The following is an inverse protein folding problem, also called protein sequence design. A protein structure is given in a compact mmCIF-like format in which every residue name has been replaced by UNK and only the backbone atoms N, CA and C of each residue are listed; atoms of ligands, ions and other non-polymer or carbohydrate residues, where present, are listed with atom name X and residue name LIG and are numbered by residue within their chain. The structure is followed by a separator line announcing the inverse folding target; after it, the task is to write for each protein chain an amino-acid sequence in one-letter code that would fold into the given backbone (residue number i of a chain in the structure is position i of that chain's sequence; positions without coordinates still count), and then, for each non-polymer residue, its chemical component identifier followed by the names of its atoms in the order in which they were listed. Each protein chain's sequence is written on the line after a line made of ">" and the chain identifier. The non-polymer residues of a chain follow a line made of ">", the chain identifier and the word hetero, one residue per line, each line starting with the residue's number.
data_IF_671342939272
#
_entry.id   IF_671342939272
#
_cell.length_a   1.000
_cell.length_b   1.000
_cell.length_c   1.000
_cell.angle_alpha   90.00
_cell.angle_beta   90.00
_cell.angle_gamma   90.00
#
_symmetry.space_group_name_H-M   'P 1'
#
loop_
_entity.id
_entity.type
_entity.pdbx_description
1 polymer ?
#
# COMPACT_ATOMS: atom_id res chain seq x y z
N UNK A 1 31.76 -14.53 -24.39
CA UNK A 1 32.02 -15.42 -22.84
C UNK A 1 31.83 -14.05 -21.78
N UNK A 2 30.96 -13.65 -21.09
CA UNK A 2 30.96 -13.24 -20.26
C UNK A 2 31.25 -13.26 -19.17
N UNK A 3 32.05 -13.39 -18.35
CA UNK A 3 32.36 -13.70 -16.89
C UNK A 3 31.56 -12.74 -15.56
N UNK A 4 30.97 -14.34 -15.00
CA UNK A 4 30.19 -13.50 -13.76
C UNK A 4 30.97 -12.01 -13.20
N UNK A 5 30.92 -11.37 -12.88
CA UNK A 5 31.87 -10.56 -11.50
C UNK A 5 31.06 -10.86 -10.40
N UNK A 6 31.23 -12.14 -9.67
CA UNK A 6 30.74 -12.33 -8.32
C UNK A 6 31.26 -11.07 -7.94
N UNK A 7 29.96 -10.14 -7.35
CA UNK A 7 29.93 -9.25 -6.28
C UNK A 7 30.92 -10.49 -4.73
N UNK A 8 31.65 -9.45 -4.04
CA UNK A 8 32.13 -10.84 -2.83
C UNK A 8 31.12 -10.35 -1.97
N UNK A 9 29.80 -9.70 -1.98
CA UNK A 9 29.24 -10.06 -0.78
C UNK A 9 28.27 -10.84 -0.98
N UNK A 10 28.09 -11.71 -2.12
CA UNK A 10 26.80 -12.89 -2.43
C UNK A 10 25.28 -12.38 -2.32
N UNK A 11 25.52 -10.95 -2.58
CA UNK A 11 23.83 -10.31 -2.60
C UNK A 11 23.60 -10.27 -3.69
N UNK A 12 22.38 -10.84 -4.26
CA UNK A 12 21.44 -10.58 -5.54
C UNK A 12 20.29 -9.65 -5.16
N UNK A 13 19.43 -9.54 -6.26
CA UNK A 13 18.06 -8.81 -6.68
C UNK A 13 16.97 -10.00 -7.21
N UNK A 14 15.85 -10.11 -6.44
CA UNK A 14 14.84 -10.47 -6.77
C UNK A 14 13.36 -9.75 -6.46
N UNK A 15 13.05 -9.03 -7.98
CA UNK A 15 12.59 -8.07 -8.24
C UNK A 15 13.51 -6.83 -7.66
N UNK A 16 13.22 -6.04 -6.98
CA UNK A 16 13.92 -4.89 -6.29
C UNK A 16 14.23 -5.07 -4.63
N UNK A 17 14.30 -6.59 -4.41
CA UNK A 17 14.38 -6.88 -3.30
C UNK A 17 15.73 -7.73 -2.80
N UNK A 18 17.07 -6.45 -2.49
CA UNK A 18 18.32 -7.83 -1.67
C UNK A 18 18.05 -8.89 -1.29
N UNK A 19 18.83 -9.57 -1.69
CA UNK A 19 18.71 -10.60 -0.98
C UNK A 19 20.18 -11.18 -1.24
N UNK A 20 20.72 -12.83 0.12
CA UNK A 20 21.59 -13.26 -0.11
C UNK A 20 21.64 -14.54 -0.77
N UNK A 21 22.67 -15.69 -1.34
CA UNK A 21 22.87 -17.09 -2.00
C UNK A 21 21.59 -17.93 -1.24
N UNK A 22 20.62 -17.48 -0.56
CA UNK A 22 19.70 -18.56 0.31
C UNK A 22 18.60 -17.93 -0.25
N UNK A 23 18.25 -16.78 -0.59
CA UNK A 23 17.32 -16.02 -0.73
C UNK A 23 16.51 -15.37 0.12
N UNK A 24 17.58 -15.05 1.80
CA UNK A 24 17.49 -14.55 2.64
C UNK A 24 17.57 -13.17 2.58
N UNK A 25 16.55 -12.18 2.82
CA UNK A 25 16.54 -10.56 2.44
C UNK A 25 17.39 -10.19 3.84
N UNK A 26 17.94 -8.93 2.57
CA UNK A 26 19.08 -8.17 3.82
C UNK A 26 18.45 -6.72 3.15
N UNK A 27 17.78 -6.22 4.02
CA UNK A 27 17.11 -4.18 3.58
C UNK A 27 17.97 -3.75 4.48
N UNK A 28 19.47 -3.10 3.79
CA UNK A 28 19.29 -2.25 5.14
C UNK A 28 18.76 -0.71 5.29
N UNK A 29 18.02 -0.42 6.59
CA UNK A 29 17.18 0.27 6.71
C UNK A 29 17.43 1.57 6.98
N UNK A 30 18.75 1.71 6.20
CA UNK A 30 19.62 3.70 6.13
C UNK A 30 19.45 4.05 4.96
N UNK A 31 18.63 2.99 4.67
CA UNK A 31 18.22 3.67 2.82
C UNK A 31 17.09 3.25 3.01
N UNK A 32 16.41 4.16 2.09
CA UNK A 32 14.80 3.57 1.59
C UNK A 32 14.24 1.91 1.60
N UNK A 33 13.81 1.67 2.48
CA UNK A 33 13.09 0.29 2.39
C UNK A 33 11.90 0.09 1.03
N UNK A 34 12.54 -0.99 -0.11
CA UNK A 34 11.81 -1.29 -1.07
C UNK A 34 10.75 -1.98 -1.03
N UNK A 35 9.88 -2.16 -1.59
CA UNK A 35 8.56 -3.06 -1.84
C UNK A 35 8.53 -3.50 -3.14
N UNK A 36 8.47 -5.00 -3.59
CA UNK A 36 8.38 -5.92 -5.22
C UNK A 36 6.72 -6.21 -4.94
N UNK A 37 6.04 -5.89 -4.33
CA UNK A 37 4.73 -6.63 -4.07
C UNK A 37 3.91 -6.17 -2.89
N UNK A 38 2.09 -5.54 -3.15
CA UNK A 38 1.56 -5.22 -2.24
C UNK A 38 0.31 -6.17 -2.14
N UNK A 39 -0.28 -5.87 -1.34
CA UNK A 39 -1.88 -5.46 -1.21
C UNK A 39 -2.97 -4.70 -1.30
N UNK A 40 -3.93 -4.97 -2.28
CA UNK A 40 -4.84 -3.81 -2.36
C UNK A 40 -6.02 -4.18 -2.03
N UNK A 41 -6.68 -3.30 -1.62
CA UNK A 41 -7.98 -2.94 -1.23
C UNK A 41 -8.76 -1.69 -2.10
N UNK A 42 -9.98 -1.09 -1.89
CA UNK A 42 -10.82 0.17 -1.78
C UNK A 42 -11.90 -0.08 -1.17
N UNK A 43 -12.47 1.05 -0.50
CA UNK A 43 -13.40 1.81 0.54
C UNK A 43 -14.12 2.61 -0.25
N UNK A 44 -15.16 2.99 -0.37
CA UNK A 44 -16.00 3.62 -0.86
C UNK A 44 -17.22 4.19 0.22
N UNK A 45 -17.20 5.21 0.18
CA UNK A 45 -18.25 6.77 1.20
C UNK A 45 -18.54 7.60 0.74
N UNK A 46 -19.88 7.87 1.07
CA UNK A 46 -20.88 9.12 0.70
C UNK A 46 -21.02 9.41 -1.25
N UNK A 47 -21.03 7.87 -1.51
CA UNK A 47 -20.90 7.20 -3.33
C UNK A 47 -22.37 6.59 -3.40
N UNK A 48 -22.51 6.52 -4.62
CA UNK A 48 -23.56 5.42 -5.20
C UNK A 48 -22.67 4.80 -6.25
N UNK A 49 -22.93 3.11 -6.14
CA UNK A 49 -22.65 2.47 -7.40
C UNK A 49 -21.28 2.48 -7.75
N UNK A 50 -20.41 3.23 -7.05
CA UNK A 50 -18.76 2.87 -7.09
C UNK A 50 -18.42 1.64 -7.21
N UNK A 51 -17.25 1.76 -8.49
CA UNK A 51 -16.46 0.14 -8.74
C UNK A 51 -15.26 0.56 -8.86
N UNK A 52 -14.35 0.04 -8.40
CA UNK A 52 -12.73 0.32 -8.49
C UNK A 52 -11.89 -0.84 -9.32
N UNK A 53 -11.71 -1.44 -10.18
CA UNK A 53 -11.11 -2.35 -11.47
C UNK A 53 -9.57 -2.09 -10.72
N UNK A 54 -9.09 -3.27 -10.58
CA UNK A 54 -7.37 -3.02 -10.22
C UNK A 54 -7.36 -4.67 -11.00
N UNK A 55 -5.91 -4.60 -11.14
CA UNK A 55 -5.10 -5.80 -11.64
C UNK A 55 -6.63 -7.12 -12.16
N UNK A 56 -7.24 -6.34 -12.68
CA UNK A 56 -8.33 -7.38 -13.41
C UNK A 56 -9.39 -7.73 -12.34
N UNK A 57 -9.42 -7.21 -11.34
CA UNK A 57 -10.47 -7.51 -9.97
C UNK A 57 -11.23 -6.31 -9.39
N UNK A 58 -12.07 -6.28 -9.12
CA UNK A 58 -13.02 -5.66 -8.00
C UNK A 58 -12.78 -5.77 -6.93
N UNK A 59 -11.60 -4.25 -6.55
CA UNK A 59 -11.57 -4.18 -5.12
C UNK A 59 -13.05 -3.57 -4.20
N UNK A 60 -13.97 -2.99 -4.86
CA UNK A 60 -15.06 -2.20 -4.75
C UNK A 60 -15.95 -2.71 -5.78
N UNK A 61 -17.25 -2.61 -5.41
CA UNK A 61 -18.62 -3.19 -6.53
C UNK A 61 -19.49 -2.82 -5.92
N UNK A 62 -20.23 -1.71 -5.73
CA UNK A 62 -21.03 -1.23 -4.78
C UNK A 62 -22.46 -0.92 -5.69
N UNK A 63 -23.57 -1.46 -5.25
CA UNK A 63 -24.95 -1.34 -5.93
C UNK A 63 -24.67 -0.03 -6.19
N UNK A 64 -25.71 0.34 -7.72
CA UNK A 64 -25.76 1.69 -8.07
C UNK A 64 -26.91 2.38 -7.23
N UNK A 65 -27.99 1.72 -6.64
CA UNK A 65 -29.16 2.72 -6.03
C UNK A 65 -29.38 3.01 -4.41
N UNK A 66 -28.19 1.93 -3.92
CA UNK A 66 -27.59 2.16 -2.29
C UNK A 66 -26.80 3.12 -2.50
N UNK A 67 -26.71 4.04 -1.19
CA UNK A 67 -25.87 5.36 -0.94
C UNK A 67 -24.72 4.40 0.55
N UNK A 68 -23.50 4.40 -0.16
CA UNK A 68 -22.37 4.04 0.85
C UNK A 68 -22.67 5.07 2.40
N UNK A 69 -22.39 4.35 3.20
CA UNK A 69 -22.41 5.14 4.58
C UNK A 69 -21.37 6.56 4.34
N UNK A 70 -21.37 7.31 4.90
CA UNK A 70 -20.69 8.54 5.79
C UNK A 70 -18.81 7.94 6.05
N UNK A 71 -18.22 8.30 5.75
CA UNK A 71 -16.82 7.71 6.39
C UNK A 71 -16.82 9.25 7.51
N UNK A 72 -17.79 9.81 7.83
CA UNK A 72 -17.82 10.71 9.36
C UNK A 72 -18.76 9.72 10.13
N UNK A 73 -19.57 8.61 9.74
CA UNK A 73 -20.35 8.05 10.46
C UNK A 73 -18.80 6.79 11.68
N UNK A 74 -18.14 6.75 10.78
CA UNK A 74 -16.84 5.66 11.88
C UNK A 74 -16.26 6.46 12.64
N UNK A 75 -16.03 7.68 12.78
CA UNK A 75 -15.54 7.94 13.67
C UNK A 75 -14.16 7.86 14.05
N UNK A 76 -13.59 6.83 15.10
CA UNK A 76 -12.34 6.98 15.27
C UNK A 76 -12.11 5.54 14.95
N UNK A 77 -13.12 5.02 14.69
CA UNK A 77 -13.16 3.33 13.68
C UNK A 77 -12.74 3.54 12.79
N UNK A 78 -12.61 5.00 11.82
CA UNK A 78 -12.39 5.15 10.25
C UNK A 78 -11.46 4.83 9.76
N UNK A 79 -9.77 4.90 10.59
CA UNK A 79 -8.94 3.99 9.97
C UNK A 79 -8.57 2.56 9.69
N UNK A 80 -9.78 2.19 11.00
CA UNK A 80 -9.64 0.56 10.97
C UNK A 80 -10.21 -0.02 10.32
N UNK A 81 -10.92 0.76 9.45
CA UNK A 81 -11.67 0.25 8.15
C UNK A 81 -11.40 0.37 6.53
N UNK A 82 -10.25 0.82 6.90
CA UNK A 82 -9.49 1.17 5.44
C UNK A 82 -8.47 -0.07 5.61
N UNK A 83 -8.36 -1.10 4.91
CA UNK A 83 -8.09 -2.31 4.60
C UNK A 83 -7.80 -2.54 2.86
N UNK A 84 -6.68 -3.47 2.88
CA UNK A 84 -6.52 -4.40 2.00
C UNK A 84 -7.11 -5.47 1.64
N UNK A 85 -7.88 -6.72 0.83
CA UNK A 85 -7.96 -7.95 0.66
C UNK A 85 -7.18 -8.43 -0.13
N UNK A 86 -7.03 -7.95 -1.22
CA UNK A 86 -6.38 -8.57 -2.36
C UNK A 86 -4.64 -8.71 -2.05
N UNK A 87 -4.61 -9.83 -1.67
CA UNK A 87 -2.68 -9.76 -1.34
C UNK A 87 -1.92 -10.13 -2.36
N UNK A 88 -0.48 -10.07 -2.34
CA UNK A 88 0.58 -10.71 -3.43
C UNK A 88 0.51 -10.31 -4.58
N UNK A 89 -0.09 -8.66 -5.45
CA UNK A 89 -0.30 -8.25 -6.60
C UNK A 89 1.28 -8.03 -6.84
N UNK A 90 1.95 -8.15 -7.96
CA UNK A 90 3.22 -7.99 -8.47
C UNK A 90 3.62 -6.43 -8.96
N UNK A 91 4.68 -5.63 -8.86
CA UNK A 91 4.90 -4.56 -9.21
C UNK A 91 6.37 -4.63 -9.40
N UNK A 92 6.61 -5.70 -9.92
CA UNK A 92 7.94 -5.84 -10.82
C UNK A 92 8.14 -6.42 -12.55
N UNK A 93 8.77 -6.16 -13.54
CA UNK A 93 9.13 -4.55 -13.43
C UNK A 93 8.19 -3.19 -13.36
N UNK A 94 6.61 -3.54 -13.59
CA UNK A 94 6.18 -2.30 -13.17
C UNK A 94 4.79 -3.47 -12.23
N UNK A 95 3.66 -1.72 -11.88
CA UNK A 95 2.20 -2.06 -11.22
C UNK A 95 1.85 -2.93 -12.53
N UNK A 96 0.38 -3.41 -12.47
CA UNK A 96 -0.59 -3.50 -12.94
C UNK A 96 -1.12 -2.26 -13.79
N UNK A 97 -1.74 -2.44 -14.73
CA UNK A 97 -2.20 -0.94 -15.60
C UNK A 97 -2.95 -0.19 -13.96
N UNK A 98 -3.38 1.28 -14.47
CA UNK A 98 -4.06 2.09 -13.13
C UNK A 98 -5.52 1.47 -12.71
N UNK A 99 -5.42 2.02 -12.23
CA UNK A 99 -7.02 1.28 -11.04
C UNK A 99 -8.29 2.37 -12.27
N UNK A 100 -9.28 1.59 -12.69
CA UNK A 100 -10.31 2.06 -12.86
C UNK A 100 -11.49 2.42 -11.62
N UNK A 101 -11.78 3.29 -12.04
CA UNK A 101 -12.67 4.20 -11.08
C UNK A 101 -13.98 5.01 -11.37
N UNK A 102 -14.81 4.19 -11.31
CA UNK A 102 -16.54 4.73 -11.63
C UNK A 102 -17.47 5.35 -10.73
N UNK A 103 -18.24 6.15 -9.99
CA UNK A 103 -18.81 6.26 -9.11
C UNK A 103 -19.87 7.47 -9.18
N UNK A 104 -21.41 7.97 -8.53
CA UNK A 104 -21.61 8.87 -8.62
C UNK A 104 -21.10 9.39 -6.71
N UNK A 105 -20.75 11.03 -7.08
CA UNK A 105 -20.86 11.26 -5.95
C UNK A 105 -22.12 11.66 -5.06
N UNK A 106 -22.41 12.37 -3.80
CA UNK A 106 -23.65 12.21 -2.81
C UNK A 106 -25.08 13.70 -3.50
N UNK A 107 -24.29 13.96 -4.18
CA UNK A 107 -25.39 14.87 -5.16
C UNK A 107 -26.08 13.90 -6.54
N UNK A 108 -25.04 13.10 -6.43
CA UNK A 108 -25.55 12.32 -8.10
C UNK A 108 -24.80 12.33 -8.72
N UNK A 109 -23.88 13.35 -9.13
CA UNK A 109 -22.97 13.55 -10.40
C UNK A 109 -22.21 12.17 -10.63
N UNK A 110 -22.16 11.96 -11.93
CA UNK A 110 -21.79 10.42 -12.32
C UNK A 110 -19.67 10.99 -12.25
N UNK A 111 -18.73 10.01 -11.99
CA UNK A 111 -17.47 10.61 -11.93
C UNK A 111 -16.96 9.08 -12.94
N UNK A 112 -15.87 9.19 -13.61
CA UNK A 112 -14.99 8.15 -13.68
C UNK A 112 -13.38 8.97 -13.61
N UNK A 113 -12.56 8.11 -12.95
CA UNK A 113 -11.17 8.42 -12.95
C UNK A 113 -10.03 7.08 -13.07
N UNK A 114 -8.84 7.53 -13.89
CA UNK A 114 -8.29 6.30 -13.71
C UNK A 114 -6.98 6.56 -12.48
N UNK A 115 -6.45 5.66 -11.52
CA UNK A 115 -5.39 5.79 -10.69
C UNK A 115 -4.20 5.13 -11.02
N UNK A 116 -3.11 5.52 -11.58
CA UNK A 116 -1.74 5.36 -11.46
C UNK A 116 -1.03 4.76 -10.45
N UNK A 117 -1.00 3.78 -9.83
CA UNK A 117 0.09 3.46 -8.66
C UNK A 117 1.39 3.42 -8.83
N UNK A 118 1.77 3.35 -10.59
CA UNK A 118 3.29 3.08 -10.51
C UNK A 118 3.41 4.78 -10.53
N UNK A 119 2.64 5.77 -10.99
CA UNK A 119 2.99 7.22 -11.08
C UNK A 119 3.44 7.76 -9.42
N UNK A 120 1.99 7.13 -8.43
CA UNK A 120 2.29 7.18 -7.12
C UNK A 120 2.93 6.89 -6.12
N UNK A 121 3.68 5.33 -6.81
CA UNK A 121 4.72 4.80 -6.00
C UNK A 121 5.97 4.21 -7.18
N UNK A 122 6.00 5.46 -7.55
CA UNK A 122 7.58 5.47 -8.59
C UNK A 122 8.71 4.62 -8.36
N UNK A 123 8.76 5.03 -7.28
CA UNK A 123 10.10 4.78 -6.46
C UNK A 123 10.23 2.90 -5.91
N UNK A 124 8.99 2.87 -5.75
CA UNK A 124 8.40 1.30 -5.16
C UNK A 124 9.44 1.23 -3.52
N UNK A 125 8.71 2.25 -2.45
CA UNK A 125 9.43 2.27 -1.20
C UNK A 125 8.62 2.56 -0.59
N UNK A 126 8.66 1.92 0.62
CA UNK A 126 7.61 2.19 2.13
C UNK A 126 7.51 3.17 2.30
N UNK A 127 6.25 3.67 2.81
CA UNK A 127 5.86 5.02 3.35
C UNK A 127 5.92 4.67 5.03
N UNK A 128 6.82 5.56 5.99
CA UNK A 128 6.52 5.03 7.34
C UNK A 128 7.23 5.86 8.12
N UNK A 129 6.62 6.33 9.34
CA UNK A 129 6.92 7.11 10.31
C UNK A 129 8.08 6.72 11.19
N UNK A 130 8.79 5.27 11.16
CA UNK A 130 9.68 4.88 12.14
C UNK A 130 10.76 5.79 12.25
N UNK A 131 11.39 6.09 13.05
CA UNK A 131 12.75 6.90 12.97
C UNK A 131 13.88 5.75 12.85
N UNK A 132 14.51 6.41 12.93
CA UNK A 132 15.99 5.87 12.04
C UNK A 132 16.46 5.15 13.17
N UNK A 133 16.59 5.70 14.32
CA UNK A 133 17.56 5.17 15.55
C UNK A 133 16.14 4.46 16.30
N UNK A 134 14.93 3.65 15.81
CA UNK A 134 14.48 2.71 16.58
C UNK A 134 14.26 1.11 15.30
N UNK A 135 14.38 1.73 14.25
CA UNK A 135 14.49 0.79 13.26
C UNK A 135 15.85 -0.31 13.45
N UNK A 136 15.68 -1.62 13.06
CA UNK A 136 16.24 -2.93 13.11
C UNK A 136 17.25 -2.18 11.83
N UNK A 137 18.50 -2.39 12.05
CA UNK A 137 19.94 -1.92 11.06
C UNK A 137 19.55 -2.88 9.69
N UNK A 138 19.05 -4.13 9.96
CA UNK A 138 18.71 -4.65 8.59
C UNK A 138 17.60 -5.31 8.72
N UNK A 139 16.63 -5.51 8.21
CA UNK A 139 15.53 -6.63 7.82
C UNK A 139 16.25 -7.60 7.27
N UNK A 140 15.35 -8.81 7.65
CA UNK A 140 15.62 -10.22 7.48
C UNK A 140 14.46 -10.96 6.69
N UNK A 141 13.44 -9.86 5.93
CA UNK A 141 12.08 -9.79 5.67
C UNK A 141 11.75 -8.52 4.33
N UNK A 142 11.20 -9.51 3.38
CA UNK A 142 10.21 -7.59 2.66
C UNK A 142 9.14 -7.79 3.52
N UNK A 143 9.05 -6.34 3.18
CA UNK A 143 7.53 -5.90 3.44
C UNK A 143 6.43 -5.36 1.75
N UNK A 144 5.33 -6.28 2.16
CA UNK A 144 4.56 -5.96 1.60
C UNK A 144 3.29 -5.48 2.39
N UNK A 145 3.64 -4.12 1.18
CA UNK A 145 2.12 -3.45 1.97
C UNK A 145 0.64 -3.25 1.70
N UNK A 146 0.02 -2.92 2.38
CA UNK A 146 -1.54 -2.30 1.85
C UNK A 146 -1.59 -0.91 1.26
N UNK A 147 -1.91 -0.94 -0.17
CA UNK A 147 -2.21 -0.04 -0.60
C UNK A 147 -3.99 0.59 -0.68
N UNK A 148 -4.35 1.14 -0.69
CA UNK A 148 -6.39 1.06 -0.20
C UNK A 148 -5.96 2.67 -0.85
N UNK A 149 -7.29 2.24 -2.17
CA UNK A 149 -7.82 3.65 -2.57
C UNK A 149 -9.35 3.50 -2.07
N UNK A 150 -9.40 4.79 -1.52
CA UNK A 150 -10.57 5.08 -1.38
C UNK A 150 -11.14 6.40 -1.84
N UNK A 151 -12.79 6.48 -2.63
CA UNK A 151 -13.42 7.09 -2.76
C UNK A 151 -14.82 7.78 -2.14
N UNK A 152 -13.96 8.65 -1.54
CA UNK A 152 -15.06 9.73 -0.61
C UNK A 152 -15.95 10.88 -1.43
N UNK A 153 -16.68 10.88 -1.55
CA UNK A 153 -17.79 11.68 -2.12
C UNK A 153 -16.99 12.37 -3.61
N UNK A 154 -16.43 13.35 -3.72
CA UNK A 154 -15.46 13.78 -4.84
C UNK A 154 -14.33 13.50 -4.81
N UNK A 155 -13.67 12.91 -3.45
CA UNK A 155 -12.29 12.98 -3.53
C UNK A 155 -11.94 11.30 -3.64
N UNK A 156 -10.75 10.95 -4.13
CA UNK A 156 -9.88 9.86 -4.23
C UNK A 156 -8.71 10.01 -3.70
N UNK A 157 -8.77 8.94 -2.65
CA UNK A 157 -7.31 9.40 -2.13
C UNK A 157 -6.84 8.14 -2.00
N UNK A 158 -5.13 7.98 -1.82
CA UNK A 158 -4.49 6.46 -1.88
C UNK A 158 -3.81 5.89 -0.46
N UNK A 159 -3.86 5.50 0.38
CA UNK A 159 -3.19 5.51 1.54
C UNK A 159 -2.09 4.43 1.31
N UNK A 160 -0.76 4.31 2.03
CA UNK A 160 -0.06 3.14 2.13
C UNK A 160 -0.64 2.73 4.11
N UNK A 161 -0.17 1.50 4.09
CA UNK A 161 -0.20 1.04 5.52
C UNK A 161 0.94 0.03 5.55
N UNK A 162 2.04 0.09 6.14
CA UNK A 162 3.28 -0.82 6.45
C UNK A 162 3.29 -2.12 7.07
N UNK A 163 3.22 -2.76 7.60
CA UNK A 163 4.27 -3.59 8.82
C UNK A 163 5.84 -3.02 9.02
N UNK A 164 5.67 -2.18 9.92
CA UNK A 164 7.24 -1.86 10.36
C UNK A 164 8.09 -1.90 11.33
N UNK A 165 9.06 -2.97 11.33
CA UNK A 165 9.51 -3.71 12.93
C UNK A 165 9.94 -2.48 13.52
N UNK A 166 9.96 -2.05 14.70
CA UNK A 166 10.74 -1.66 15.65
C UNK A 166 11.57 -2.16 16.36
N UNK A 167 12.65 -1.59 17.28
CA UNK A 167 13.27 -2.60 18.26
C UNK A 167 13.13 -2.07 19.27
N UNK A 168 11.49 -0.83 19.89
CA UNK A 168 11.47 -0.74 20.61
C UNK A 168 10.02 -0.78 21.15
N UNK A 169 8.76 -1.07 21.89
CA UNK A 169 7.58 -1.60 22.11
C UNK A 169 6.78 -0.52 21.75
N UNK A 170 5.96 -0.39 20.90
CA UNK A 170 4.82 0.89 20.78
C UNK A 170 3.97 0.82 21.99
N UNK A 171 3.80 -0.40 22.85
CA UNK A 171 2.68 -1.14 24.20
C UNK A 171 3.69 -1.24 25.11
N UNK A 172 3.93 -0.39 26.10
CA UNK A 172 4.82 -1.16 27.47
C UNK A 172 4.47 -2.03 28.52
N UNK A 173 5.10 -3.62 27.19
CA UNK A 173 4.88 -4.72 28.28
C UNK A 173 4.05 -5.56 27.41
N UNK A 174 3.73 -5.08 26.14
CA UNK A 174 3.06 -5.97 25.43
C UNK A 174 4.11 -6.51 24.20
N UNK A 175 4.81 -7.63 24.21
CA UNK A 175 5.98 -7.70 23.51
C UNK A 175 5.51 -7.85 21.54
N UNK A 176 4.22 -7.66 21.19
CA UNK A 176 3.70 -8.19 19.71
C UNK A 176 4.10 -6.51 19.56
N UNK A 177 4.20 -5.66 19.89
CA UNK A 177 4.01 -4.49 19.63
C UNK A 177 5.18 -3.59 19.33
N UNK A 178 5.84 -4.82 18.74
CA UNK A 178 7.48 -3.96 17.95
C UNK A 178 7.14 -3.58 16.92
N UNK A 179 6.40 -3.47 16.49
CA UNK A 179 6.18 -2.46 15.01
C UNK A 179 5.21 -1.85 14.98
N UNK A 180 5.33 -0.64 13.69
CA UNK A 180 4.20 0.38 13.25
C UNK A 180 3.58 0.04 12.08
N UNK A 181 2.19 0.26 11.98
CA UNK A 181 1.73 -0.03 10.67
C UNK A 181 0.57 1.65 10.45
N UNK A 182 1.15 2.76 10.33
CA UNK A 182 0.53 4.17 10.07
C UNK A 182 0.02 3.97 8.95
N UNK A 183 -1.38 4.67 9.07
CA UNK A 183 -2.10 5.26 7.69
C UNK A 183 -1.61 5.91 7.05
N UNK A 184 -0.74 6.16 5.98
CA UNK A 184 -0.02 7.42 5.25
C UNK A 184 -0.55 7.59 4.23
N UNK A 185 -0.97 8.92 4.22
CA UNK A 185 -1.99 9.62 2.52
C UNK A 185 -0.89 9.41 1.66
N UNK A 186 -0.54 8.68 0.75
CA UNK A 186 0.07 9.33 -0.55
C UNK A 186 -0.38 10.22 -1.62
N UNK A 187 -1.52 10.01 -2.16
CA UNK A 187 -2.01 10.44 -2.76
C UNK A 187 -3.53 11.19 -3.14
N UNK A 188 -3.87 12.53 -2.69
CA UNK A 188 -5.09 12.97 -3.00
C UNK A 188 -5.66 13.89 -4.07
N UNK A 189 -7.00 13.53 -4.47
CA UNK A 189 -7.47 14.54 -5.75
C UNK A 189 -9.01 14.77 -5.58
N UNK A 190 -9.16 16.07 -6.03
CA UNK A 190 -10.86 15.86 -5.89
C UNK A 190 -11.60 16.42 -7.36
N UNK A 191 -12.88 16.43 -7.44
CA UNK A 191 -13.68 16.29 -9.10
C UNK A 191 -15.27 17.17 -8.82
#
# INVERSE_FOLDING_TARGET
>A
MNTPTNDPSGIHLIGNIPVDAHNTVHIDTRKPIPFSNHAFGAMCYDTYGCKVLYDGRYAARDPDDVKEISSASLGDDYPGNLKANTIGIRNFPHFPPPAEVTWRSKDGQSHHATVDLEAIFKDKVVLHHVPQDQLPPILQADISPDIILEVNDRTINVYMKAFVQTRVLQEPGNPNSDFRSDLILAYTKSY
#
